data_IF_550826439167
#
_entry.id   IF_550826439167
#
_cell.length_a   1.000
_cell.length_b   1.000
_cell.length_c   1.000
_cell.angle_alpha   90.00
_cell.angle_beta   90.00
_cell.angle_gamma   90.00
#
_symmetry.space_group_name_H-M   'P 1'
#
loop_
_entity.id
_entity.type
_entity.pdbx_description
1 polymer ?
#
# COMPACT_ATOMS: atom_id res chain seq x y z
N UNK A 1 -58.33 21.95 -23.54
CA UNK A 1 -56.71 22.24 -23.90
C UNK A 1 -55.93 20.69 -24.09
N UNK A 2 -55.82 20.18 -25.17
CA UNK A 2 -54.48 19.26 -24.95
C UNK A 2 -53.35 18.72 -24.45
N UNK A 3 -53.19 18.71 -23.50
CA UNK A 3 -52.05 17.94 -22.80
C UNK A 3 -51.10 16.97 -23.47
N UNK A 4 -49.78 17.35 -24.02
CA UNK A 4 -49.00 16.25 -24.31
C UNK A 4 -48.41 16.00 -23.53
N UNK A 5 -48.59 14.74 -23.59
CA UNK A 5 -47.28 14.13 -21.97
C UNK A 5 -46.03 13.44 -23.09
N UNK A 6 -45.03 14.25 -22.72
CA UNK A 6 -43.57 13.85 -23.23
C UNK A 6 -43.62 12.14 -22.24
N UNK A 7 -43.03 11.59 -23.44
CA UNK A 7 -42.71 10.32 -23.18
C UNK A 7 -41.25 11.00 -22.82
N UNK A 8 -40.79 10.76 -21.71
CA UNK A 8 -39.19 10.60 -21.34
C UNK A 8 -38.78 9.12 -22.01
N UNK A 9 -37.86 9.51 -22.71
CA UNK A 9 -36.71 8.59 -23.81
C UNK A 9 -35.70 8.16 -22.43
N UNK A 10 -36.10 6.83 -21.63
CA UNK A 10 -35.73 5.85 -20.99
C UNK A 10 -34.15 5.18 -21.60
N UNK A 11 -33.58 5.56 -22.69
CA UNK A 11 -32.59 5.73 -23.27
C UNK A 11 -30.64 5.38 -23.08
N UNK A 12 -30.98 6.40 -21.97
CA UNK A 12 -30.07 6.37 -21.10
C UNK A 12 -29.44 5.79 -20.11
N UNK A 13 -30.36 4.67 -19.76
CA UNK A 13 -30.19 3.52 -18.62
C UNK A 13 -29.25 2.68 -19.23
N UNK A 14 -27.59 3.45 -19.30
CA UNK A 14 -26.76 2.21 -19.04
C UNK A 14 -27.33 1.03 -18.33
N UNK A 15 -27.21 -0.64 -19.26
CA UNK A 15 -27.39 -1.77 -17.90
C UNK A 15 -26.43 -1.89 -16.94
N UNK A 16 -26.29 -1.64 -15.81
CA UNK A 16 -25.46 -1.94 -15.25
C UNK A 16 -25.40 -3.55 -15.07
N UNK A 17 -24.03 -3.46 -15.70
CA UNK A 17 -23.62 -4.94 -15.60
C UNK A 17 -24.09 -5.46 -14.61
N UNK A 18 -24.90 -6.77 -14.77
CA UNK A 18 -25.01 -7.71 -12.94
C UNK A 18 -23.62 -7.72 -12.85
N UNK A 19 -23.92 -7.46 -11.88
CA UNK A 19 -22.34 -7.86 -10.72
C UNK A 19 -21.72 -9.25 -11.18
N UNK A 20 -20.67 -9.01 -12.59
CA UNK A 20 -19.38 -10.07 -12.28
C UNK A 20 -18.98 -9.83 -10.68
N UNK A 21 -19.44 -11.69 -10.26
CA UNK A 21 -19.20 -12.00 -8.89
C UNK A 21 -18.10 -12.08 -8.74
N UNK A 22 -17.35 -11.01 -7.87
CA UNK A 22 -15.85 -10.91 -7.43
C UNK A 22 -15.40 -12.00 -7.32
N UNK A 23 -14.75 -12.69 -7.90
CA UNK A 23 -13.75 -14.48 -7.53
C UNK A 23 -12.93 -13.75 -6.41
N UNK A 24 -13.07 -14.19 -5.20
CA UNK A 24 -12.41 -13.52 -4.39
C UNK A 24 -11.02 -14.23 -4.35
N UNK A 25 -10.01 -13.61 -4.31
CA UNK A 25 -8.67 -13.68 -4.38
C UNK A 25 -8.44 -14.44 -3.45
N UNK A 26 -7.80 -15.90 -3.38
CA UNK A 26 -7.54 -17.31 -3.35
C UNK A 26 -5.66 -17.21 -2.87
N UNK A 27 -5.09 -15.94 -3.49
CA UNK A 27 -3.66 -15.71 -3.33
C UNK A 27 -3.20 -14.49 -3.12
N UNK A 28 -2.39 -14.22 -2.08
CA UNK A 28 -1.64 -12.62 -2.07
C UNK A 28 -0.43 -12.78 -1.96
N UNK A 29 0.17 -11.31 -1.61
CA UNK A 29 1.47 -10.90 -1.92
C UNK A 29 2.21 -10.80 -0.83
N UNK A 30 3.39 -11.16 -0.60
CA UNK A 30 4.30 -10.77 0.83
C UNK A 30 5.34 -10.64 0.34
N UNK A 31 6.58 -9.63 1.27
CA UNK A 31 7.42 -9.71 1.24
C UNK A 31 8.27 -10.95 1.04
N UNK A 32 9.42 -11.02 0.54
CA UNK A 32 10.13 -12.27 0.64
C UNK A 32 10.78 -12.49 2.33
N UNK A 33 10.46 -13.33 2.81
CA UNK A 33 11.26 -13.57 4.06
C UNK A 33 12.44 -14.13 4.06
N UNK A 34 13.09 -14.06 2.90
CA UNK A 34 15.12 -14.25 2.32
C UNK A 34 15.13 -12.64 2.31
N UNK A 35 14.53 -12.04 1.78
CA UNK A 35 14.84 -10.72 1.63
C UNK A 35 14.25 -9.75 2.19
N UNK A 36 13.61 -10.18 3.21
CA UNK A 36 13.25 -9.06 4.28
C UNK A 36 13.87 -7.68 4.67
N UNK A 37 13.47 -6.60 4.20
CA UNK A 37 13.74 -5.18 4.00
C UNK A 37 15.10 -4.49 3.88
N UNK A 38 15.52 -5.08 2.67
CA UNK A 38 16.92 -4.78 2.45
C UNK A 38 17.57 -3.07 2.29
N UNK A 39 17.11 -2.61 3.72
CA UNK A 39 17.32 -0.87 3.07
C UNK A 39 18.14 -0.38 2.03
N UNK A 40 18.68 -1.30 2.12
CA UNK A 40 20.00 -0.62 0.75
C UNK A 40 19.28 -0.78 -0.16
N UNK A 41 18.81 -1.58 -0.83
CA UNK A 41 18.48 -2.36 -1.58
C UNK A 41 16.99 -0.97 -2.26
N UNK A 42 16.30 -0.30 -1.06
CA UNK A 42 15.13 0.49 -1.06
C UNK A 42 15.87 2.36 -1.06
N UNK A 43 17.15 2.18 -0.49
CA UNK A 43 18.13 3.64 -0.96
C UNK A 43 18.61 3.82 -2.21
N UNK A 44 18.58 2.78 -2.65
CA UNK A 44 18.77 2.96 -4.52
C UNK A 44 17.90 3.82 -5.20
N UNK A 45 18.38 4.55 -6.33
CA UNK A 45 17.80 5.27 -7.15
C UNK A 45 17.22 4.09 -7.97
N UNK A 46 16.26 4.19 -9.25
CA UNK A 46 15.72 3.36 -10.42
C UNK A 46 17.25 3.53 -11.41
N UNK A 47 17.91 4.11 -11.51
CA UNK A 47 18.81 4.25 -12.19
C UNK A 47 20.18 3.42 -11.71
N UNK A 48 20.02 3.43 -10.71
CA UNK A 48 20.92 2.21 -10.01
C UNK A 48 20.85 0.32 -10.14
N UNK A 49 19.42 0.56 -9.92
CA UNK A 49 18.69 -0.63 -10.04
C UNK A 49 19.16 -0.94 -11.41
N UNK A 50 18.51 -0.23 -12.12
CA UNK A 50 18.62 -0.92 -13.68
C UNK A 50 20.39 -1.09 -14.08
N UNK A 51 21.11 -1.03 -13.40
CA UNK A 51 22.49 -1.14 -13.44
C UNK A 51 23.02 -2.45 -12.70
N UNK A 52 22.45 -2.81 -12.01
CA UNK A 52 22.14 -4.27 -10.94
C UNK A 52 21.75 -5.24 -11.75
N UNK A 53 22.28 -6.48 -11.87
CA UNK A 53 22.22 -7.55 -12.32
C UNK A 53 21.45 -8.53 -11.44
N UNK A 54 21.57 -8.22 -10.28
CA UNK A 54 21.18 -8.77 -8.63
C UNK A 54 19.47 -8.36 -8.04
N UNK A 55 18.71 -9.36 -7.90
CA UNK A 55 17.89 -9.21 -7.28
C UNK A 55 17.33 -8.96 -6.16
N UNK A 56 17.64 -8.06 -5.54
CA UNK A 56 17.60 -6.75 -4.24
C UNK A 56 16.10 -7.14 -3.57
N UNK A 57 15.50 -7.16 -4.06
CA UNK A 57 14.06 -7.23 -3.09
C UNK A 57 13.17 -8.27 -3.71
N UNK A 58 12.29 -9.18 -3.31
CA UNK A 58 11.63 -10.34 -3.85
C UNK A 58 10.18 -10.07 -3.13
N UNK A 59 9.12 -10.61 -3.82
CA UNK A 59 7.79 -10.58 -3.70
C UNK A 59 7.36 -12.40 -3.37
N UNK A 60 6.78 -12.91 -2.30
CA UNK A 60 6.11 -14.67 -2.26
C UNK A 60 5.18 -13.91 -2.77
N UNK A 61 4.39 -14.97 -3.28
CA UNK A 61 2.80 -15.53 -3.78
C UNK A 61 2.63 -16.24 -2.76
N UNK A 62 1.81 -15.69 -1.70
CA UNK A 62 1.09 -16.65 -0.60
C UNK A 62 -0.36 -17.33 -0.80
N UNK A 63 -0.66 -18.53 -0.80
CA UNK A 63 -1.96 -18.66 -0.56
C UNK A 63 -2.49 -18.36 0.61
N UNK A 64 -3.83 -17.89 0.46
CA UNK A 64 -5.16 -17.24 1.34
C UNK A 64 -5.89 -18.40 2.49
N UNK A 65 -5.78 -19.39 1.80
CA UNK A 65 -6.50 -20.56 2.31
C UNK A 65 -6.24 -21.91 1.39
N UNK A 66 -6.25 -23.03 1.61
CA UNK A 66 -5.99 -24.25 0.93
C UNK A 66 -6.78 -24.29 -0.45
N UNK A 67 -5.76 -24.39 -1.54
CA UNK A 67 -6.03 -24.46 -2.91
C UNK A 67 -6.11 -25.50 -3.54
N UNK A 68 -7.53 -26.21 -4.05
CA UNK A 68 -7.77 -27.46 -4.50
C UNK A 68 -6.74 -27.85 -5.78
N UNK A 69 -6.71 -29.01 -5.76
CA UNK A 69 -6.07 -29.47 -7.21
C UNK A 69 -7.17 -28.97 -8.71
N UNK A 70 -6.71 -28.59 -9.80
CA UNK A 70 -7.22 -27.73 -10.81
C UNK A 70 -7.75 -26.18 -10.62
N UNK A 71 -7.97 -26.07 -8.98
CA UNK A 71 -8.16 -24.64 -8.74
C UNK A 71 -7.19 -23.21 -9.32
N UNK A 72 -7.30 -22.70 -10.61
CA UNK A 72 -7.10 -21.43 -10.44
C UNK A 72 -6.43 -20.63 -9.84
N UNK A 73 -5.17 -19.71 -9.53
CA UNK A 73 -5.00 -18.87 -8.91
C UNK A 73 -5.15 -17.48 -9.14
N UNK A 74 -5.79 -16.80 -8.38
CA UNK A 74 -6.44 -15.70 -8.14
C UNK A 74 -5.67 -14.12 -7.23
N UNK A 75 -4.85 -13.53 -7.51
CA UNK A 75 -3.83 -12.88 -7.14
C UNK A 75 -4.81 -11.57 -7.20
N UNK A 76 -5.48 -10.67 -6.18
CA UNK A 76 -5.74 -9.63 -6.43
C UNK A 76 -4.62 -8.58 -5.73
N UNK A 77 -3.51 -7.82 -6.81
CA UNK A 77 -2.50 -7.13 -6.82
C UNK A 77 -3.19 -5.85 -6.54
N UNK A 78 -4.32 -5.56 -5.54
CA UNK A 78 -4.63 -4.61 -5.02
C UNK A 78 -5.59 -3.38 -5.28
N UNK A 79 -6.45 -3.79 -6.32
CA UNK A 79 -7.44 -2.74 -6.96
C UNK A 79 -8.14 -2.34 -6.33
N UNK A 80 -8.09 -1.70 -4.64
CA UNK A 80 -8.99 -1.69 -3.47
C UNK A 80 -8.94 -2.42 -2.39
N UNK A 81 -8.01 -2.41 -2.06
CA UNK A 81 -8.01 -2.60 -0.13
C UNK A 81 -9.07 -1.63 0.23
N UNK A 82 -10.00 -1.44 0.01
CA UNK A 82 -10.91 -0.42 1.29
C UNK A 82 -9.93 -1.20 2.41
N UNK A 83 -9.32 -0.51 2.82
CA UNK A 83 -8.81 -0.46 3.94
C UNK A 83 -9.55 -1.05 5.37
N UNK A 84 -9.25 -2.23 6.19
CA UNK A 84 -9.86 -1.68 7.27
C UNK A 84 -9.75 -0.73 8.43
N UNK A 85 -11.02 0.35 7.99
CA UNK A 85 -11.65 1.24 8.87
C UNK A 85 -11.64 0.85 10.10
N UNK A 86 -11.05 0.39 11.06
CA UNK A 86 -10.95 -0.33 11.94
C UNK A 86 -9.52 -0.75 13.19
N UNK A 87 -8.84 -0.06 12.83
CA UNK A 87 -8.47 0.14 14.41
C UNK A 87 -7.98 1.95 14.46
N UNK A 88 -9.12 2.01 15.56
CA UNK A 88 -8.75 3.15 16.46
C UNK A 88 -7.47 3.30 16.95
N UNK A 89 -6.75 3.73 16.53
CA UNK A 89 -5.53 4.38 17.07
C UNK A 89 -6.27 5.32 18.81
N UNK A 90 -6.62 4.50 19.60
CA UNK A 90 -6.83 4.77 20.95
C UNK A 90 -5.80 4.83 22.17
N UNK A 91 -5.25 5.86 21.57
CA UNK A 91 -3.78 6.45 22.77
C UNK A 91 -2.69 5.41 22.39
N UNK A 92 -1.77 5.89 23.10
CA UNK A 92 -1.22 6.86 23.91
C UNK A 92 0.53 6.63 23.08
N UNK A 93 1.25 7.98 23.17
CA UNK A 93 2.15 8.48 24.15
C UNK A 93 2.72 9.95 22.99
N UNK A 94 2.31 11.01 23.97
CA UNK A 94 2.89 12.02 23.69
C UNK A 94 4.24 12.02 23.74
N UNK A 95 5.15 11.85 22.80
CA UNK A 95 6.53 12.16 22.56
C UNK A 95 6.36 13.81 21.89
N UNK A 96 6.66 14.83 22.64
CA UNK A 96 7.26 15.89 21.94
C UNK A 96 8.40 15.79 21.54
N UNK A 97 8.64 15.89 20.22
CA UNK A 97 9.58 15.85 19.25
C UNK A 97 10.72 17.17 19.50
N UNK A 98 10.27 18.23 20.44
CA UNK A 98 11.09 19.24 21.02
C UNK A 98 11.98 19.16 22.02
N UNK A 99 11.38 18.10 22.66
CA UNK A 99 13.00 17.74 23.61
C UNK A 99 14.15 17.35 23.42
N UNK A 100 14.54 18.04 22.93
CA UNK A 100 16.14 18.99 22.74
C UNK A 100 16.81 18.47 23.81
N UNK A 101 17.57 17.53 24.21
CA UNK A 101 18.67 17.01 25.38
C UNK A 101 19.60 18.17 24.70
N UNK A 102 19.64 18.99 25.51
CA UNK A 102 20.30 20.25 26.10
C UNK A 102 21.82 19.26 26.02
N UNK A 103 22.95 19.47 24.92
CA UNK A 103 23.85 18.92 25.26
C UNK A 103 24.71 19.66 26.23
N UNK A 104 25.65 19.57 27.58
CA UNK A 104 25.81 20.22 28.36
C UNK A 104 27.40 20.93 27.31
N UNK A 105 27.90 21.98 27.51
CA UNK A 105 28.47 22.90 26.50
C UNK A 105 30.06 22.44 26.79
N UNK A 106 30.46 21.83 27.82
CA UNK A 106 31.85 21.16 27.98
C UNK A 106 31.82 19.74 26.99
N UNK A 107 31.09 19.55 26.16
CA UNK A 107 30.62 18.22 25.16
C UNK A 107 31.15 18.79 23.75
N UNK A 108 31.00 20.12 23.28
CA UNK A 108 30.84 20.92 22.37
C UNK A 108 32.73 21.01 21.91
N UNK A 109 33.17 20.24 20.56
CA UNK A 109 34.75 20.52 20.64
C UNK A 109 35.09 22.08 20.10
N UNK A 110 36.22 22.61 20.52
CA UNK A 110 36.84 24.05 20.63
C UNK A 110 37.13 24.28 18.79
N UNK A 111 35.93 25.05 18.06
CA UNK A 111 35.72 25.28 16.52
C UNK A 111 34.39 26.15 16.45
N UNK A 112 33.21 25.85 16.96
CA UNK A 112 31.69 26.17 16.55
C UNK A 112 31.60 27.64 17.44
N UNK A 113 32.37 28.33 17.01
CA UNK A 113 31.22 29.55 17.59
C UNK A 113 31.07 30.21 16.21
N UNK A 114 29.73 30.32 16.09
CA UNK A 114 29.08 31.37 15.46
C UNK A 114 29.21 33.13 15.82
N UNK A 115 29.56 33.95 14.94
CA UNK A 115 29.95 35.14 15.30
C UNK A 115 28.88 36.08 15.78
#
# INVERSE_FOLDING_TARGET
GRGRGGAKDDRDRCPRRAGSAVVAANAGVAWSKRNKRNDAAMAKSAEEVLQEFTVGLSFDVIALRDVKEGEEIFTDYGGGRKGRAGRSSAEKEDRDPTRLVQMPEDMMPHGWRYQ
#
